data_IF_871979455461
#
_entry.id   IF_871979455461
#
_cell.length_a   1.000
_cell.length_b   1.000
_cell.length_c   1.000
_cell.angle_alpha   90.00
_cell.angle_beta   90.00
_cell.angle_gamma   90.00
#
_symmetry.space_group_name_H-M   'P 1'
#
loop_
_entity.id
_entity.type
_entity.pdbx_description
1 polymer ?
#
# COMPACT_ATOMS: atom_id res chain seq x y z
N UNK A 1 -4.56 23.39 21.10
CA UNK A 1 -4.55 21.70 20.96
C UNK A 1 -5.63 21.18 20.29
N UNK A 2 -4.84 20.51 19.26
CA UNK A 2 -6.45 19.95 18.54
C UNK A 2 -6.28 18.53 19.04
N UNK A 3 -7.67 18.26 19.72
CA UNK A 3 -7.85 16.82 19.44
C UNK A 3 -8.51 16.20 18.82
N UNK A 4 -8.11 15.30 18.20
CA UNK A 4 -7.43 14.61 16.92
C UNK A 4 -8.94 13.65 17.36
N UNK A 5 -10.26 13.86 16.58
CA UNK A 5 -11.52 13.37 16.77
C UNK A 5 -11.11 11.57 16.33
N UNK A 6 -11.21 10.30 17.56
CA UNK A 6 -10.82 8.82 16.87
C UNK A 6 -12.05 8.72 15.72
N UNK A 7 -11.62 7.87 14.67
CA UNK A 7 -12.33 7.39 13.72
C UNK A 7 -13.88 6.54 14.24
N UNK A 8 -13.43 6.00 15.35
CA UNK A 8 -15.60 5.91 16.08
C UNK A 8 -16.42 6.96 16.13
N UNK A 9 -15.56 7.91 17.54
CA UNK A 9 -16.18 9.15 17.69
C UNK A 9 -16.48 9.97 16.36
N UNK A 10 -15.65 10.05 14.98
CA UNK A 10 -16.10 10.69 13.72
C UNK A 10 -17.57 9.76 13.45
N UNK A 11 -17.30 8.78 12.98
CA UNK A 11 -18.43 7.40 12.82
C UNK A 11 -19.76 8.00 13.11
N UNK A 12 -19.68 8.26 15.25
CA UNK A 12 -21.01 8.76 15.98
C UNK A 12 -21.45 9.99 15.57
N UNK A 13 -20.51 10.88 15.49
CA UNK A 13 -21.09 12.03 14.84
C UNK A 13 -21.85 11.82 13.49
N UNK A 14 -21.26 11.47 12.73
CA UNK A 14 -21.81 11.43 11.19
C UNK A 14 -22.72 10.88 11.80
N UNK A 15 -23.15 9.37 12.28
CA UNK A 15 -24.18 9.02 12.45
C UNK A 15 -26.07 10.05 13.18
N UNK A 16 -25.01 10.63 14.05
CA UNK A 16 -26.04 11.69 14.73
C UNK A 16 -26.31 12.89 14.26
N UNK A 17 -25.32 13.44 13.24
CA UNK A 17 -25.63 14.74 11.87
C UNK A 17 -27.03 13.80 10.79
N UNK A 18 -27.04 12.80 10.30
CA UNK A 18 -27.48 12.26 9.11
C UNK A 18 -28.98 11.71 10.00
N UNK A 19 -29.03 11.38 11.00
CA UNK A 19 -30.09 10.90 11.38
C UNK A 19 -31.14 11.91 11.87
N UNK A 20 -30.11 13.29 12.67
CA UNK A 20 -31.34 14.07 12.84
C UNK A 20 -31.65 14.96 11.74
N UNK A 21 -30.70 15.06 10.51
CA UNK A 21 -30.98 15.03 9.21
C UNK A 21 -32.15 14.92 8.57
N UNK A 22 -32.29 13.99 9.09
CA UNK A 22 -33.51 12.50 8.42
C UNK A 22 -34.97 13.25 8.95
N UNK A 23 -34.90 13.97 10.55
CA UNK A 23 -36.05 13.99 11.29
C UNK A 23 -36.46 15.34 10.68
N UNK A 24 -35.32 16.16 10.20
CA UNK A 24 -35.82 17.59 10.28
C UNK A 24 -37.31 17.93 9.35
N UNK A 25 -38.11 18.17 10.00
CA UNK A 25 -39.44 18.61 9.50
C UNK A 25 -39.43 20.37 8.89
N UNK A 26 -38.89 21.04 9.12
CA UNK A 26 -38.15 22.23 8.63
C UNK A 26 -37.31 22.49 7.87
N UNK A 27 -37.15 23.75 7.86
CA UNK A 27 -36.34 24.54 6.45
C UNK A 27 -34.88 24.49 7.29
N UNK A 28 -33.84 23.68 6.40
CA UNK A 28 -32.22 24.38 7.28
C UNK A 28 -32.10 25.25 7.29
N UNK A 29 -31.32 25.84 8.20
CA UNK A 29 -30.44 26.92 8.70
C UNK A 29 -29.07 26.90 8.13
N UNK A 30 -27.87 28.01 7.30
CA UNK A 30 -27.10 28.06 7.05
C UNK A 30 -25.95 26.78 7.21
N UNK A 31 -25.99 26.99 8.86
CA UNK A 31 -25.54 26.34 9.66
C UNK A 31 -25.56 24.49 9.28
N UNK A 32 -26.97 24.13 9.57
CA UNK A 32 -27.39 22.89 9.61
C UNK A 32 -27.22 22.52 8.25
N UNK A 33 -27.05 23.31 6.95
CA UNK A 33 -26.92 22.71 5.85
C UNK A 33 -25.69 23.04 5.42
N UNK A 34 -24.41 23.20 5.85
CA UNK A 34 -23.28 23.19 6.03
C UNK A 34 -22.74 21.55 6.44
N UNK A 35 -23.29 21.64 7.89
CA UNK A 35 -23.23 20.64 8.88
C UNK A 35 -23.06 19.08 7.92
N UNK A 36 -24.71 19.28 6.93
CA UNK A 36 -25.56 18.09 6.28
C UNK A 36 -24.22 17.95 5.16
N UNK A 37 -24.11 18.91 4.19
CA UNK A 37 -23.38 18.79 2.82
C UNK A 37 -21.68 18.55 3.82
N UNK A 38 -21.14 18.61 4.48
CA UNK A 38 -19.63 18.05 5.45
C UNK A 38 -20.19 16.71 5.66
N UNK A 39 -21.38 16.08 6.48
CA UNK A 39 -21.90 14.93 6.36
C UNK A 39 -21.66 13.82 5.50
N UNK A 40 -22.00 14.42 4.47
CA UNK A 40 -22.95 13.79 3.30
C UNK A 40 -21.06 13.65 2.71
N UNK A 41 -20.22 14.08 2.66
CA UNK A 41 -19.36 14.72 1.90
C UNK A 41 -17.85 13.04 2.42
N UNK A 42 -18.10 13.43 3.18
CA UNK A 42 -17.21 12.23 4.40
C UNK A 42 -17.83 10.93 4.19
N UNK A 43 -19.12 10.86 4.48
CA UNK A 43 -19.65 9.31 3.71
C UNK A 43 -19.47 8.85 2.98
N UNK A 44 -19.32 10.02 1.73
CA UNK A 44 -19.30 9.44 0.09
C UNK A 44 -17.41 8.77 0.36
N UNK A 45 -16.74 10.18 1.17
CA UNK A 45 -15.12 9.00 1.07
C UNK A 45 -14.70 7.99 1.44
N UNK A 46 -15.91 7.44 2.73
CA UNK A 46 -15.82 6.47 3.69
C UNK A 46 -16.80 5.13 2.66
N UNK A 47 -17.71 5.54 1.90
CA UNK A 47 -18.38 4.69 1.07
C UNK A 47 -17.31 4.34 -0.63
N UNK A 48 -16.55 4.71 -0.68
CA UNK A 48 -15.30 5.13 -1.75
C UNK A 48 -14.37 3.84 -1.49
N UNK A 49 -13.86 4.19 -0.06
CA UNK A 49 -12.86 3.51 0.20
C UNK A 49 -13.78 1.68 1.02
N UNK A 50 -14.58 1.59 1.43
CA UNK A 50 -15.27 0.58 1.88
C UNK A 50 -15.53 -0.02 0.20
N UNK A 51 -15.81 0.60 -1.14
CA UNK A 51 -16.10 0.12 -2.19
C UNK A 51 -14.59 -0.72 -2.86
N UNK A 52 -13.73 0.39 -2.88
CA UNK A 52 -12.42 0.05 -3.99
C UNK A 52 -11.41 -0.23 -2.89
N UNK A 53 -11.36 -0.65 -1.38
CA UNK A 53 -10.19 -0.32 -0.91
C UNK A 53 -10.07 -2.18 -0.61
N UNK A 54 -10.48 -2.63 -0.16
CA UNK A 54 -10.16 -4.37 -0.10
C UNK A 54 -9.76 -5.07 -1.36
N UNK A 55 -10.03 -4.05 -2.85
CA UNK A 55 -9.30 -4.77 -4.01
C UNK A 55 -7.96 -3.66 -4.35
N UNK A 56 -7.91 -2.60 -3.95
CA UNK A 56 -6.70 -2.40 -3.77
C UNK A 56 -5.34 -3.02 -2.84
N UNK A 57 -5.84 -2.90 -1.64
CA UNK A 57 -4.77 -4.18 -0.30
C UNK A 57 -4.89 -5.98 -1.37
N UNK A 58 -6.22 -6.39 -2.08
CA UNK A 58 -5.79 -6.96 -2.41
C UNK A 58 -4.38 -7.14 -3.08
N UNK A 59 -4.68 -6.19 -4.39
CA UNK A 59 -3.66 -6.34 -5.52
C UNK A 59 -2.28 -5.83 -4.52
N UNK A 60 -2.55 -4.84 -4.24
CA UNK A 60 -1.03 -4.95 -3.29
C UNK A 60 -0.27 -6.20 -2.76
N UNK A 61 -1.09 -6.67 -2.15
CA UNK A 61 -0.51 -8.04 -1.57
C UNK A 61 -0.10 -8.84 -2.67
N UNK A 62 -0.79 -9.31 -3.39
CA UNK A 62 -0.36 -10.26 -4.70
C UNK A 62 1.01 -9.55 -5.82
N UNK A 63 0.94 -8.40 -5.63
CA UNK A 63 1.91 -7.94 -6.56
C UNK A 63 3.40 -8.01 -5.47
N UNK A 64 3.37 -7.31 -3.98
CA UNK A 64 4.28 -7.87 -3.35
C UNK A 64 4.68 -9.47 -2.95
N UNK A 65 3.53 -10.04 -2.87
CA UNK A 65 4.28 -11.65 -2.92
C UNK A 65 4.59 -12.22 -3.93
N UNK A 66 4.13 -11.53 -5.29
CA UNK A 66 4.71 -12.28 -6.89
C UNK A 66 6.25 -11.95 -6.73
N UNK A 67 6.51 -10.61 -6.20
CA UNK A 67 8.11 -9.83 -6.12
C UNK A 67 8.85 -10.50 -5.42
N UNK A 68 8.52 -11.20 -4.13
CA UNK A 68 9.39 -12.01 -3.25
C UNK A 68 9.72 -13.23 -3.64
N UNK A 69 8.37 -14.08 -4.17
CA UNK A 69 8.99 -15.01 -4.65
C UNK A 69 9.33 -15.47 -6.28
N UNK A 70 8.82 -14.42 -6.86
CA UNK A 70 9.34 -14.78 -8.65
C UNK A 70 10.89 -13.70 -8.35
N UNK A 71 11.41 -13.08 -8.04
CA UNK A 71 12.42 -11.65 -7.69
C UNK A 71 11.65 -10.48 -8.43
N UNK A 72 12.43 -9.19 -8.38
CA UNK A 72 12.10 -8.30 -9.23
C UNK A 72 12.17 -8.81 -10.66
N UNK A 73 11.22 -8.97 -11.27
CA UNK A 73 10.64 -8.52 -12.75
C UNK A 73 11.26 -7.89 -13.65
N UNK A 74 12.43 -8.21 -14.48
CA UNK A 74 12.87 -7.63 -15.20
C UNK A 74 12.25 -7.03 -16.42
N UNK A 75 11.34 -5.97 -15.61
CA UNK A 75 10.43 -5.01 -16.54
C UNK A 75 11.61 -3.72 -17.20
N UNK A 76 12.34 -4.49 -18.11
CA UNK A 76 13.17 -3.92 -19.40
C UNK A 76 12.61 -4.26 -20.46
N UNK A 77 11.57 -4.85 -21.18
CA UNK A 77 11.99 -4.65 -22.90
C UNK A 77 10.86 -3.65 -23.82
N UNK A 78 11.94 -2.84 -24.13
CA UNK A 78 11.63 -2.21 -25.11
C UNK A 78 12.74 -1.06 -25.38
N UNK A 79 13.97 -1.32 -26.29
CA UNK A 79 14.36 -0.79 -27.01
C UNK A 79 15.82 -1.22 -27.27
N UNK A 80 16.44 -2.07 -28.01
CA UNK A 80 16.80 -2.07 -29.35
C UNK A 80 18.63 -1.20 -28.76
N UNK A 81 19.38 -1.82 -29.25
CA UNK A 81 21.35 -2.13 -29.35
C UNK A 81 22.40 -1.45 -29.79
N UNK A 82 23.30 -1.70 -29.07
CA UNK A 82 24.38 -1.62 -29.28
C UNK A 82 25.37 -2.16 -28.31
N UNK A 83 26.22 -3.54 -28.86
CA UNK A 83 27.49 -3.80 -28.38
C UNK A 83 28.11 -3.07 -28.85
N UNK A 84 29.58 -2.80 -28.21
CA UNK A 84 30.90 -3.69 -28.64
C UNK A 84 31.75 -4.05 -27.96
N UNK A 85 32.49 -4.93 -28.39
CA UNK A 85 33.48 -6.22 -27.47
C UNK A 85 34.73 -4.98 -27.04
N UNK A 86 34.92 -5.36 -25.86
CA UNK A 86 36.31 -5.62 -25.37
C UNK A 86 37.07 -6.01 -23.88
N UNK A 87 37.70 -6.95 -24.30
CA UNK A 87 39.16 -7.57 -23.23
C UNK A 87 39.39 -7.69 -21.86
N UNK A 88 39.47 -9.32 -21.63
CA UNK A 88 40.47 -9.95 -20.53
C UNK A 88 41.65 -9.22 -19.68
N UNK A 89 41.54 -9.20 -18.63
CA UNK A 89 42.95 -9.10 -17.55
C UNK A 89 42.68 -9.89 -16.83
N UNK A 90 43.62 -10.60 -16.27
CA UNK A 90 43.81 -11.67 -14.76
C UNK A 90 43.77 -11.12 -13.76
N UNK A 91 43.37 -11.60 -12.71
CA UNK A 91 43.51 -11.14 -11.08
C UNK A 91 43.32 -12.51 -10.61
N UNK A 92 44.56 -13.34 -10.10
CA UNK A 92 44.16 -14.27 -8.79
C UNK A 92 43.74 -14.31 -7.73
N UNK A 93 43.13 -15.09 -7.07
CA UNK A 93 42.89 -16.01 -5.43
C UNK A 93 42.77 -14.77 -4.67
N UNK A 94 41.45 -15.02 -4.40
CA UNK A 94 41.30 -14.81 -3.17
C UNK A 94 40.01 -16.69 -2.15
N UNK A 95 40.81 -17.59 -2.03
CA UNK A 95 39.81 -18.76 -1.38
C UNK A 95 40.11 -17.93 0.31
N UNK A 96 38.85 -17.06 0.59
CA UNK A 96 38.71 -16.84 1.76
C UNK A 96 37.86 -15.57 2.21
N UNK A 97 36.25 -16.03 1.50
CA UNK A 97 35.05 -15.16 1.71
C UNK A 97 33.85 -15.97 1.83
N UNK A 98 33.34 -17.07 1.57
CA UNK A 98 32.19 -18.16 1.13
C UNK A 98 31.68 -17.97 2.69
N UNK A 99 31.93 -17.20 3.28
CA UNK A 99 31.11 -17.17 4.52
C UNK A 99 30.45 -15.83 5.42
N UNK A 100 30.85 -14.93 4.76
CA UNK A 100 30.35 -13.60 5.30
C UNK A 100 29.52 -12.54 4.20
N UNK A 101 29.52 -12.76 2.83
CA UNK A 101 28.58 -12.52 2.35
C UNK A 101 27.06 -13.93 1.84
N UNK A 102 27.49 -14.60 2.66
CA UNK A 102 25.78 -15.54 2.67
C UNK A 102 24.96 -15.02 3.78
N UNK A 103 25.48 -14.37 4.78
CA UNK A 103 24.56 -14.13 5.84
C UNK A 103 23.84 -13.28 5.30
N UNK A 104 24.20 -12.36 5.22
CA UNK A 104 23.49 -10.99 4.75
C UNK A 104 22.26 -11.29 3.56
N UNK A 105 22.63 -12.21 2.64
CA UNK A 105 21.68 -12.80 1.68
C UNK A 105 20.93 -13.46 1.79
N UNK A 106 20.93 -14.78 2.92
CA UNK A 106 20.03 -15.32 3.79
C UNK A 106 18.96 -14.73 5.01
N UNK A 107 19.79 -13.67 5.74
CA UNK A 107 18.73 -12.65 6.42
C UNK A 107 17.34 -12.12 5.27
N UNK A 108 18.14 -11.41 4.39
CA UNK A 108 16.98 -11.21 3.14
C UNK A 108 16.07 -12.31 3.10
N UNK A 109 16.46 -13.29 2.72
CA UNK A 109 15.41 -14.33 2.29
C UNK A 109 14.37 -15.03 3.20
N UNK A 110 14.92 -14.85 4.31
CA UNK A 110 14.18 -15.00 5.50
C UNK A 110 13.56 -14.46 5.71
N UNK A 111 13.47 -12.96 5.62
CA UNK A 111 12.49 -11.99 5.98
C UNK A 111 11.39 -11.56 4.60
N UNK A 112 12.09 -12.12 3.96
CA UNK A 112 11.10 -11.99 2.52
C UNK A 112 9.93 -13.07 2.48
N UNK A 113 10.73 -14.44 3.32
CA UNK A 113 9.68 -15.86 3.73
C UNK A 113 8.83 -15.57 4.78
N UNK A 114 9.46 -14.24 5.78
CA UNK A 114 7.96 -14.00 6.85
C UNK A 114 7.14 -13.03 6.05
N UNK A 115 7.71 -12.03 5.28
CA UNK A 115 6.28 -11.27 4.64
C UNK A 115 5.56 -12.23 3.87
N UNK A 116 5.83 -13.40 3.05
CA UNK A 116 4.77 -13.99 2.30
C UNK A 116 4.23 -15.33 3.54
N UNK A 117 4.72 -15.39 4.46
CA UNK A 117 4.09 -16.06 5.72
C UNK A 117 2.91 -15.06 5.85
N UNK A 118 3.47 -14.14 6.39
CA UNK A 118 2.31 -12.61 6.85
C UNK A 118 1.01 -12.67 5.72
N UNK A 119 1.53 -12.35 4.54
CA UNK A 119 0.22 -12.90 3.70
C UNK A 119 -0.39 -13.85 3.36
N UNK A 120 0.25 -15.05 3.38
CA UNK A 120 -0.85 -16.31 3.15
C UNK A 120 -1.70 -16.20 4.66
N UNK A 121 -1.14 -15.99 5.86
CA UNK A 121 -1.83 -16.49 7.04
C UNK A 121 -3.13 -15.55 7.57
N UNK A 122 -3.04 -14.28 6.73
CA UNK A 122 -3.99 -13.74 6.73
C UNK A 122 -5.32 -13.30 5.83
N UNK A 123 -6.09 -14.40 5.64
CA UNK A 123 -7.18 -14.20 4.90
C UNK A 123 -8.34 -12.95 4.93
N UNK A 124 -7.91 -11.82 5.73
CA UNK A 124 -8.51 -10.78 6.18
C UNK A 124 -8.11 -9.64 4.91
N UNK A 125 -6.85 -9.59 4.65
CA UNK A 125 -6.26 -8.97 3.60
C UNK A 125 -5.34 -7.52 4.76
N UNK A 126 -5.77 -7.32 6.03
CA UNK A 126 -4.96 -6.24 6.96
C UNK A 126 -3.32 -6.19 5.84
N UNK A 127 -3.35 -4.92 5.44
CA UNK A 127 -2.18 -4.43 4.80
C UNK A 127 -1.34 -3.82 5.88
N UNK A 128 -1.95 -3.16 6.99
CA UNK A 128 -1.77 -2.71 8.09
C UNK A 128 -0.45 -3.55 9.20
N UNK A 129 -1.49 -5.42 9.07
CA UNK A 129 -0.44 -6.26 9.58
C UNK A 129 0.76 -6.66 9.25
N UNK A 130 1.08 -6.31 7.63
CA UNK A 130 2.63 -6.54 6.68
C UNK A 130 4.08 -5.35 7.31
N UNK A 131 2.91 -4.09 7.92
CA UNK A 131 3.87 -3.36 7.93
C UNK A 131 5.30 -3.39 9.13
N UNK A 132 5.54 -4.37 9.93
CA UNK A 132 6.39 -4.97 10.39
C UNK A 132 7.11 -5.89 9.86
N UNK A 133 6.58 -7.24 9.50
CA UNK A 133 7.50 -7.82 8.65
C UNK A 133 7.72 -6.99 7.27
N UNK A 134 7.14 -6.33 6.81
CA UNK A 134 7.98 -5.14 5.09
C UNK A 134 9.30 -4.29 5.80
N UNK A 135 8.95 -3.91 7.41
CA UNK A 135 10.02 -2.90 7.88
C UNK A 135 11.10 -4.20 7.88
N UNK A 136 10.97 -4.82 8.76
CA UNK A 136 12.06 -6.11 8.86
C UNK A 136 12.72 -6.72 7.76
N UNK A 137 12.09 -6.91 6.22
CA UNK A 137 13.02 -6.54 5.35
C UNK A 137 13.56 -5.72 4.51
N UNK A 138 13.25 -4.60 4.67
CA UNK A 138 13.98 -3.08 4.43
C UNK A 138 15.19 -3.45 5.36
N UNK A 139 14.99 -3.66 6.45
CA UNK A 139 16.14 -3.17 7.70
C UNK A 139 17.41 -4.18 6.53
N UNK A 140 16.98 -5.71 6.60
CA UNK A 140 17.46 -6.68 6.21
C UNK A 140 18.27 -6.53 4.83
N UNK A 141 17.70 -5.97 3.83
CA UNK A 141 17.89 -5.59 2.62
C UNK A 141 19.16 -4.39 2.62
N UNK A 142 18.68 -3.36 3.10
CA UNK A 142 19.66 -2.17 3.67
C UNK A 142 21.59 -3.06 4.27
N UNK A 143 21.48 -3.84 5.04
CA UNK A 143 22.38 -4.16 5.66
C UNK A 143 23.20 -5.24 4.85
N UNK A 144 21.99 -5.63 3.50
CA UNK A 144 22.72 -6.96 2.83
C UNK A 144 23.35 -5.73 1.22
N UNK A 145 23.14 -4.52 1.26
CA UNK A 145 23.43 -3.85 -0.02
C UNK A 145 22.19 -4.19 -0.86
N UNK A 146 21.04 -5.00 -0.99
CA UNK A 146 20.06 -5.21 -1.97
C UNK A 146 19.33 -3.73 -2.18
N UNK A 147 19.37 -3.05 -2.52
CA UNK A 147 19.03 -1.60 -2.88
C UNK A 147 17.83 -1.37 -4.34
N UNK A 148 18.23 -2.57 -4.75
CA UNK A 148 16.96 -3.11 -6.15
C UNK A 148 15.43 -3.70 -5.60
N UNK A 149 15.70 -4.50 -4.70
CA UNK A 149 15.03 -5.19 -3.95
C UNK A 149 14.38 -3.88 -2.59
N UNK A 150 14.96 -3.36 -2.18
CA UNK A 150 14.21 -2.17 -1.39
C UNK A 150 13.60 -1.00 -2.37
N UNK A 151 14.30 -0.68 -3.38
CA UNK A 151 13.69 0.08 -3.91
C UNK A 151 12.00 -0.48 -4.65
N UNK A 152 11.72 -1.77 -5.16
CA UNK A 152 10.73 -2.53 -5.89
C UNK A 152 9.57 -1.99 -4.49
N UNK A 153 10.04 -2.66 -3.20
CA UNK A 153 8.68 -2.50 -2.48
C UNK A 153 8.50 -1.61 -1.76
N UNK A 154 9.48 -0.42 -2.23
CA UNK A 154 9.11 0.64 -2.26
C UNK A 154 8.16 1.59 -3.20
N UNK A 155 8.58 0.92 -4.37
CA UNK A 155 7.72 1.68 -5.31
C UNK A 155 6.19 0.86 -5.20
N UNK A 156 5.90 -0.07 -4.74
CA UNK A 156 4.67 -0.90 -4.50
C UNK A 156 3.96 -0.45 -3.27
N UNK A 157 4.38 0.01 -2.52
CA UNK A 157 4.16 1.17 -1.48
C UNK A 157 3.69 2.65 -1.91
N UNK A 158 4.32 2.85 -2.38
CA UNK A 158 3.88 4.48 -3.26
C UNK A 158 2.54 3.99 -3.90
N UNK A 159 2.55 3.42 -4.99
CA UNK A 159 1.30 2.75 -5.69
C UNK A 159 0.37 2.28 -4.72
N UNK A 160 0.34 1.49 -4.19
CA UNK A 160 -0.58 1.56 -2.48
C UNK A 160 -1.11 3.27 -2.54
N UNK A 161 -0.56 3.77 -1.88
CA UNK A 161 -0.79 5.03 -1.69
C UNK A 161 -1.64 5.63 -2.58
N UNK A 162 -0.93 5.89 -3.90
CA UNK A 162 -1.26 6.69 -4.76
C UNK A 162 -2.70 5.94 -5.24
N UNK A 163 -2.98 4.71 -5.40
CA UNK A 163 -4.21 3.90 -5.53
C UNK A 163 -5.58 4.32 -4.73
N UNK A 164 -5.43 4.52 -3.36
CA UNK A 164 -5.74 4.23 -2.33
C UNK A 164 -6.54 6.22 -2.58
N UNK A 165 -5.52 7.34 -2.73
CA UNK A 165 -5.82 8.52 -3.01
C UNK A 165 -6.55 8.33 -4.17
N UNK A 166 -6.36 7.66 -5.05
CA UNK A 166 -7.29 8.07 -6.26
C UNK A 166 -8.69 7.72 -6.00
N UNK A 167 -8.76 6.24 -5.30
CA UNK A 167 -10.09 6.11 -4.81
C UNK A 167 -10.59 6.72 -3.79
N UNK A 168 -10.28 7.88 -3.17
CA UNK A 168 -10.61 8.97 -2.52
C UNK A 168 -10.77 10.13 -3.60
N UNK A 169 -10.03 10.44 -4.14
CA UNK A 169 -10.19 11.61 -5.15
C UNK A 169 -11.31 11.21 -6.41
N UNK A 170 -11.83 9.85 -6.03
CA UNK A 170 -12.84 9.77 -7.48
C UNK A 170 -14.44 10.13 -6.81
N UNK A 171 -14.75 11.12 -7.55
CA UNK A 171 -16.33 11.88 -7.04
C UNK A 171 -17.52 10.16 -7.17
N UNK A 172 -17.56 9.71 -6.03
CA UNK A 172 -18.84 9.09 -6.06
C UNK A 172 -19.92 9.26 -6.58
N UNK A 173 -20.38 9.24 -8.38
CA UNK A 173 -21.55 9.55 -8.93
C UNK A 173 -22.55 8.93 -8.46
N UNK A 174 -23.67 9.22 -7.93
CA UNK A 174 -25.15 8.79 -7.37
C UNK A 174 -25.56 7.77 -8.80
N UNK A 175 -24.99 6.91 -9.53
CA UNK A 175 -25.87 6.41 -10.46
C UNK A 175 -26.73 5.37 -10.00
N UNK A 176 -27.99 5.65 -9.74
CA UNK A 176 -28.93 4.41 -9.55
C UNK A 176 -30.55 5.11 -8.99
N UNK A 177 -30.99 5.94 -8.84
CA UNK A 177 -32.24 6.37 -9.10
C UNK A 177 -33.03 6.60 -9.91
N UNK A 178 -33.26 5.35 -10.80
CA UNK A 178 -34.18 5.70 -11.53
C UNK A 178 -35.60 5.69 -11.11
N UNK A 179 -36.05 6.40 -11.89
CA UNK A 179 -37.70 6.59 -11.24
C UNK A 179 -38.25 6.87 -12.98
#
# INVERSE_FOLDING_TARGET
>A
MFNAMSPAQLTAVLSGVLREGADWSRPLDGFQRGQLKSASSIGRHLASELAGGPAVAAQFRADLRALLVDGPADTADDTQGAQPHGRSGAGKQQRGCARSSAEPAEAVAEAARRVVAAIDDDPSGDVAALGAPIGDLLTAARAAGTDDLATAVRGLLRDLVDAEIDLLSTPVNPSGGSR
#
